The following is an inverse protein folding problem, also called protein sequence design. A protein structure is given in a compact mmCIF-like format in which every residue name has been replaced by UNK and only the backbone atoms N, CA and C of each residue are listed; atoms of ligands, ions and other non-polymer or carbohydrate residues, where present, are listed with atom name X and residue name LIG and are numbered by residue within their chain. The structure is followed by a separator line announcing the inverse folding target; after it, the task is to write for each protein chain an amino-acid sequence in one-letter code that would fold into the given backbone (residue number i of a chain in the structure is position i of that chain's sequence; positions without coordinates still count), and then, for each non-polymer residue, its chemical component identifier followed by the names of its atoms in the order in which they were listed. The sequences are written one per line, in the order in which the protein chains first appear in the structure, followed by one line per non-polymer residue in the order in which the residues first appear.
data_IF_430909041472
#
_entry.id   IF_430909041472
#
_cell.length_a   1.000
_cell.length_b   1.000
_cell.length_c   1.000
_cell.angle_alpha   90.00
_cell.angle_beta   90.00
_cell.angle_gamma   90.00
#
_symmetry.space_group_name_H-M   'P 1'
#
loop_
_entity.id
_entity.type
_entity.pdbx_description
1 polymer ?
#
# COMPACT_ATOMS: atom_id res chain seq x y z
N UNK A 1 2.75 -12.52 -19.99
CA UNK A 1 1.52 -11.99 -18.56
C UNK A 1 2.67 -10.95 -18.03
N UNK A 2 2.33 -9.96 -17.28
CA UNK A 2 3.32 -8.92 -16.36
C UNK A 2 3.33 -9.38 -15.01
N UNK A 3 4.96 -8.59 -14.56
CA UNK A 3 5.05 -9.06 -13.45
C UNK A 3 4.39 -9.08 -12.12
N UNK A 4 3.44 -7.75 -12.05
CA UNK A 4 2.43 -7.38 -11.00
C UNK A 4 1.40 -9.12 -11.35
N UNK A 5 1.04 -9.32 -12.72
CA UNK A 5 -0.42 -10.37 -12.68
C UNK A 5 1.14 -12.04 -12.15
N UNK A 6 1.98 -11.88 -12.14
CA UNK A 6 2.38 -13.06 -11.48
C UNK A 6 2.93 -13.22 -10.24
N UNK A 7 2.96 -11.75 -9.70
CA UNK A 7 3.00 -11.87 -7.96
C UNK A 7 1.85 -11.53 -7.41
N UNK A 8 0.38 -11.02 -8.15
CA UNK A 8 -0.66 -11.22 -7.94
C UNK A 8 -1.72 -12.65 -8.19
N UNK A 9 -0.76 -13.88 -8.69
CA UNK A 9 -1.37 -15.40 -8.86
C UNK A 9 -0.75 -15.81 -8.09
N UNK A 10 0.80 -15.35 -7.08
CA UNK A 10 1.78 -16.02 -6.42
C UNK A 10 1.19 -16.04 -5.16
N UNK A 11 0.15 -15.04 -4.88
CA UNK A 11 -0.62 -14.62 -3.89
C UNK A 11 -1.90 -15.36 -3.48
N UNK A 12 -2.50 -15.40 -4.46
CA UNK A 12 -3.98 -16.08 -4.76
C UNK A 12 -3.83 -17.73 -5.02
N UNK A 13 -2.45 -17.89 -4.96
CA UNK A 13 -2.03 -19.52 -5.56
C UNK A 13 -1.62 -20.16 -3.80
N UNK A 14 -2.23 -20.17 -2.98
CA UNK A 14 -1.72 -20.80 -1.80
C UNK A 14 -0.77 -22.10 -1.94
N UNK A 15 -1.18 -22.87 -3.21
CA UNK A 15 -0.08 -23.90 -3.58
C UNK A 15 1.31 -23.50 -4.35
N UNK A 16 1.31 -22.25 -4.32
CA UNK A 16 2.79 -21.67 -4.96
C UNK A 16 3.63 -21.15 -3.42
N UNK A 17 3.39 -21.26 -1.91
CA UNK A 17 3.78 -20.48 -0.68
C UNK A 17 5.48 -21.87 -0.75
N UNK A 18 6.45 -21.58 -0.58
CA UNK A 18 7.31 -22.27 -0.23
C UNK A 18 7.63 -22.35 1.15
N UNK A 19 7.12 -23.93 1.35
CA UNK A 19 7.41 -24.12 3.44
C UNK A 19 9.11 -24.20 3.39
N UNK A 20 9.42 -23.33 4.78
CA UNK A 20 10.63 -23.59 5.12
C UNK A 20 10.75 -24.07 6.46
N UNK A 21 11.97 -24.21 6.84
CA UNK A 21 12.26 -24.31 8.24
C UNK A 21 13.52 -23.90 8.83
N UNK A 22 13.33 -22.69 9.59
CA UNK A 22 14.37 -21.74 10.14
C UNK A 22 15.46 -22.59 10.50
N UNK A 23 16.39 -22.96 10.59
CA UNK A 23 17.44 -24.06 10.65
C UNK A 23 18.95 -23.64 10.84
N UNK A 24 18.97 -22.98 9.57
CA UNK A 24 20.12 -22.13 9.51
C UNK A 24 20.54 -20.70 9.72
N UNK A 25 21.69 -19.83 9.88
CA UNK A 25 21.60 -18.60 9.56
C UNK A 25 21.00 -17.89 9.54
N UNK A 26 20.64 -16.52 9.41
CA UNK A 26 19.90 -15.64 8.43
C UNK A 26 20.04 -15.64 7.68
N UNK A 27 21.74 -15.31 6.85
CA UNK A 27 21.95 -15.10 5.77
C UNK A 27 21.88 -16.16 4.36
N UNK A 28 21.84 -17.54 5.27
CA UNK A 28 21.46 -18.49 4.43
C UNK A 28 19.98 -18.89 4.49
N UNK A 29 19.33 -18.44 5.08
CA UNK A 29 17.76 -18.66 5.20
C UNK A 29 17.66 -17.60 3.98
N UNK A 30 17.78 -15.98 4.03
CA UNK A 30 17.34 -14.93 3.23
C UNK A 30 17.64 -15.50 2.14
N UNK A 31 18.70 -16.15 1.48
CA UNK A 31 19.36 -16.53 0.34
C UNK A 31 18.03 -17.37 -0.32
N UNK A 32 17.36 -18.24 0.70
CA UNK A 32 16.51 -19.62 -0.03
C UNK A 32 14.99 -18.70 0.00
N UNK A 33 14.53 -17.23 0.80
CA UNK A 33 13.13 -17.04 0.50
C UNK A 33 12.54 -16.39 -1.00
N UNK A 34 11.62 -17.07 -1.54
CA UNK A 34 10.60 -16.76 -2.51
C UNK A 34 9.97 -15.31 -2.40
N UNK A 35 9.17 -15.12 -2.99
CA UNK A 35 8.51 -13.93 -2.80
C UNK A 35 7.36 -13.99 -1.55
N UNK A 36 6.35 -15.61 -1.31
CA UNK A 36 5.62 -15.66 -0.44
C UNK A 36 6.38 -17.04 0.35
N UNK A 37 6.54 -17.01 1.43
CA UNK A 37 6.58 -18.51 2.30
C UNK A 37 6.38 -18.60 3.71
N UNK A 38 5.77 -19.84 3.91
CA UNK A 38 5.67 -20.48 4.99
C UNK A 38 6.68 -21.04 5.62
N UNK A 39 7.42 -20.22 7.13
CA UNK A 39 8.51 -20.73 7.83
C UNK A 39 8.12 -21.59 8.72
N UNK A 40 8.80 -22.42 9.50
CA UNK A 40 8.46 -22.97 10.46
C UNK A 40 9.93 -22.90 11.22
N UNK A 41 9.86 -22.38 12.63
CA UNK A 41 10.80 -22.16 13.65
C UNK A 41 10.54 -22.52 14.74
N UNK A 42 11.27 -22.46 15.77
CA UNK A 42 11.27 -22.96 17.42
C UNK A 42 10.25 -22.73 18.06
N UNK A 43 9.56 -21.07 17.55
CA UNK A 43 8.40 -20.23 17.92
C UNK A 43 7.36 -20.17 17.40
N UNK A 44 7.39 -20.96 16.42
CA UNK A 44 5.98 -20.88 15.46
C UNK A 44 5.88 -21.05 14.49
N UNK A 45 4.42 -20.88 13.75
CA UNK A 45 4.73 -20.34 11.92
C UNK A 45 4.64 -19.31 11.88
N UNK A 46 5.42 -18.86 10.84
CA UNK A 46 5.18 -17.42 10.03
C UNK A 46 5.10 -17.31 8.72
N UNK A 47 4.35 -16.15 8.46
CA UNK A 47 4.54 -16.06 6.80
C UNK A 47 5.86 -14.94 6.27
N UNK A 48 6.57 -15.01 5.85
CA UNK A 48 7.48 -14.01 5.09
C UNK A 48 7.39 -14.06 3.83
N UNK A 49 7.12 -12.85 3.65
CA UNK A 49 7.17 -11.96 2.42
C UNK A 49 8.47 -11.50 1.81
N UNK A 50 8.76 -11.77 0.61
CA UNK A 50 10.49 -11.17 0.03
C UNK A 50 9.95 -10.39 -1.24
N UNK A 51 10.35 -9.31 -1.58
CA UNK A 51 10.67 -8.72 -2.75
C UNK A 51 12.26 -7.91 -2.89
N UNK A 52 11.82 -7.24 -3.90
CA UNK A 52 13.01 -6.01 -3.78
C UNK A 52 12.91 -4.88 -3.45
N UNK A 53 12.10 -4.72 -2.46
CA UNK A 53 11.86 -3.85 -1.63
C UNK A 53 12.37 -4.32 0.08
N UNK A 54 12.31 -5.66 0.15
CA UNK A 54 12.52 -5.99 1.45
C UNK A 54 11.73 -7.38 2.09
N UNK A 55 11.99 -7.40 3.21
CA UNK A 55 11.45 -8.61 3.87
C UNK A 55 10.29 -7.80 5.64
N UNK A 56 9.00 -8.82 5.36
CA UNK A 56 8.57 -8.36 6.12
C UNK A 56 8.03 -10.12 6.87
N UNK A 57 7.78 -10.26 8.01
CA UNK A 57 7.87 -11.44 9.05
C UNK A 57 6.50 -11.21 9.27
N UNK A 58 5.59 -12.17 9.31
CA UNK A 58 4.10 -12.18 10.20
C UNK A 58 3.92 -13.43 10.83
N UNK A 59 3.71 -13.57 12.53
CA UNK A 59 3.70 -14.64 13.12
C UNK A 59 2.13 -15.05 12.56
N UNK A 60 1.94 -16.49 12.43
CA UNK A 60 0.74 -17.18 11.77
C UNK A 60 0.12 -17.38 13.13
N UNK A 61 1.18 -18.64 13.91
CA UNK A 61 0.86 -19.21 15.41
C UNK A 61 1.75 -19.49 16.21
N UNK A 62 2.16 -18.61 17.54
CA UNK A 62 2.21 -19.21 18.48
C UNK A 62 2.54 -20.48 19.24
N UNK A 63 3.00 -21.14 18.51
CA UNK A 63 3.59 -22.59 18.94
C UNK A 63 5.13 -23.02 19.31
N UNK A 64 5.47 -23.54 20.40
CA UNK A 64 6.55 -24.40 20.67
C UNK A 64 7.12 -25.45 20.06
N UNK A 65 7.70 -25.84 19.08
CA UNK A 65 8.34 -26.91 18.27
C UNK A 65 9.22 -27.29 19.22
N UNK A 66 9.07 -28.30 19.40
CA UNK A 66 10.40 -29.23 20.24
C UNK A 66 11.95 -29.60 19.73
N UNK A 67 11.92 -29.41 18.11
CA UNK A 67 13.15 -29.82 17.26
C UNK A 67 13.97 -29.14 17.88
N UNK A 68 15.20 -29.70 18.54
CA UNK A 68 16.33 -28.83 18.78
C UNK A 68 17.41 -27.85 18.05
N UNK A 69 16.65 -28.51 16.24
CA UNK A 69 17.17 -28.17 15.04
C UNK A 69 16.61 -26.37 14.84
N UNK A 70 15.47 -26.24 14.98
CA UNK A 70 14.96 -24.92 14.79
C UNK A 70 15.53 -23.86 15.85
N UNK A 71 15.70 -22.98 14.86
CA UNK A 71 15.98 -21.35 15.76
C UNK A 71 14.38 -20.56 15.61
N UNK A 72 14.84 -19.80 16.96
CA UNK A 72 13.53 -18.71 16.96
C UNK A 72 13.53 -17.60 15.78
N UNK A 73 12.16 -17.01 15.55
CA UNK A 73 12.10 -16.30 14.29
C UNK A 73 11.66 -15.31 15.30
N UNK A 74 11.83 -13.96 15.25
CA UNK A 74 11.37 -13.00 15.72
C UNK A 74 9.99 -12.15 14.79
N UNK A 75 9.20 -11.58 15.41
CA UNK A 75 8.23 -11.21 14.43
C UNK A 75 7.25 -10.33 15.50
N UNK A 76 6.09 -8.71 14.56
CA UNK A 76 6.44 -8.99 13.58
C UNK A 76 8.16 -8.14 13.03
N UNK A 77 8.65 -8.21 12.21
CA UNK A 77 10.08 -7.66 11.30
C UNK A 77 9.67 -7.15 10.03
N UNK A 78 10.09 -5.94 10.22
CA UNK A 78 10.05 -5.60 8.58
C UNK A 78 11.25 -4.78 8.41
N UNK A 79 12.03 -5.11 7.12
CA UNK A 79 13.62 -4.97 6.83
C UNK A 79 13.01 -4.67 5.08
N UNK A 80 13.84 -2.87 4.98
CA UNK A 80 13.72 -2.40 3.51
C UNK A 80 15.27 -2.61 2.85
N UNK A 81 15.66 -2.72 1.65
CA UNK A 81 16.38 -3.46 1.22
C UNK A 81 17.05 -1.91 1.17
N UNK A 82 15.90 -0.65 0.44
CA UNK A 82 15.71 0.13 0.15
C UNK A 82 16.28 1.45 0.87
N UNK A 83 17.17 2.71 0.94
CA UNK A 83 18.05 3.50 1.71
C UNK A 83 16.25 4.51 2.42
N UNK A 84 16.40 5.01 3.29
CA UNK A 84 15.24 5.91 3.43
C UNK A 84 15.26 7.26 2.35
N UNK A 85 14.14 7.58 1.70
CA UNK A 85 14.63 8.85 1.45
C UNK A 85 14.40 9.95 1.81
N UNK A 86 14.81 11.41 1.83
CA UNK A 86 15.35 12.43 2.31
C UNK A 86 13.75 13.20 2.71
N UNK A 87 14.06 13.79 4.33
CA UNK A 87 12.82 14.65 4.44
C UNK A 87 12.13 15.56 3.57
N UNK A 88 12.80 15.83 2.92
CA UNK A 88 12.95 16.76 1.72
C UNK A 88 11.59 16.47 0.69
N UNK A 89 11.86 15.37 0.69
CA UNK A 89 10.47 14.28 -0.46
C UNK A 89 9.51 14.74 0.01
N UNK A 90 9.18 14.11 1.51
CA UNK A 90 8.29 13.74 2.16
C UNK A 90 7.97 15.54 2.32
N UNK A 91 8.48 16.29 2.50
CA UNK A 91 7.34 18.14 2.47
C UNK A 91 7.52 18.44 1.39
N UNK A 92 7.85 17.75 0.27
CA UNK A 92 7.62 18.04 -1.66
C UNK A 92 5.96 17.39 -1.58
N UNK A 93 6.10 16.13 -1.05
CA UNK A 93 4.68 15.35 -1.12
C UNK A 93 3.01 16.40 -0.05
N UNK A 94 4.33 16.74 0.87
CA UNK A 94 3.10 17.60 1.73
C UNK A 94 2.58 19.02 1.00
N UNK A 95 3.72 19.79 0.33
CA UNK A 95 3.22 20.45 -0.64
C UNK A 95 1.99 20.41 -1.53
N UNK A 96 2.00 19.38 -2.16
CA UNK A 96 1.41 18.95 -3.43
C UNK A 96 0.05 18.24 -2.74
N UNK A 97 0.32 17.98 -1.46
CA UNK A 97 -1.58 18.11 -1.04
C UNK A 97 -1.93 18.92 -0.36
N UNK A 98 -1.55 20.03 0.48
CA UNK A 98 -1.83 21.54 0.65
C UNK A 98 -2.34 22.38 -0.79
N UNK A 99 -1.73 21.95 -1.61
CA UNK A 99 -2.23 22.09 -2.65
C UNK A 99 -3.06 22.39 -3.57
N UNK A 100 -3.46 20.90 -3.65
CA UNK A 100 -5.20 20.60 -4.26
C UNK A 100 -6.20 20.31 -2.96
N UNK A 101 -6.01 20.30 -1.32
CA UNK A 101 -6.96 20.75 -0.20
C UNK A 101 -7.33 22.27 -0.75
N UNK A 102 -5.79 23.31 -0.86
CA UNK A 102 -6.74 24.96 -1.11
C UNK A 102 -7.43 24.48 -2.47
N UNK A 103 -7.48 23.64 -3.24
CA UNK A 103 -7.93 23.96 -4.90
C UNK A 103 -9.77 23.31 -4.44
N UNK A 104 -9.73 22.28 -4.38
CA UNK A 104 -10.30 21.29 -4.03
C UNK A 104 -11.06 20.60 -2.97
N UNK A 105 -10.28 20.79 -1.50
CA UNK A 105 -10.59 19.72 -0.82
C UNK A 105 -11.01 18.08 -0.74
N UNK A 106 -10.14 17.82 -1.58
CA UNK A 106 -10.04 16.64 -2.10
C UNK A 106 -8.76 15.77 -2.23
N UNK A 107 -8.93 14.31 -2.22
CA UNK A 107 -7.72 13.52 -2.05
C UNK A 107 -6.89 13.47 -3.21
N UNK A 108 -5.86 13.54 -2.54
CA UNK A 108 -4.68 12.82 -3.68
C UNK A 108 -3.47 12.15 -3.54
N UNK A 109 -3.63 10.61 -4.22
CA UNK A 109 -2.64 10.05 -4.00
C UNK A 109 -1.31 10.29 -4.83
N UNK A 110 -0.23 9.87 -4.35
CA UNK A 110 1.38 9.55 -5.09
C UNK A 110 2.18 7.95 -4.65
N UNK A 111 2.76 7.91 -5.73
CA UNK A 111 3.82 6.85 -5.21
C UNK A 111 5.10 7.21 -5.18
N UNK A 112 5.98 7.02 -4.65
CA UNK A 112 6.96 7.28 -4.24
C UNK A 112 7.63 6.05 -5.06
N UNK A 113 8.77 6.27 -5.81
CA UNK A 113 9.50 4.82 -6.45
C UNK A 113 11.18 5.10 -6.22
N UNK A 114 11.90 4.29 -6.13
CA UNK A 114 13.45 4.25 -6.19
C UNK A 114 13.21 3.49 -7.50
N UNK A 115 14.70 4.02 -8.23
CA UNK A 115 15.61 3.90 -9.09
C UNK A 115 16.57 3.20 -8.64
N UNK A 116 16.94 2.25 -9.14
CA UNK A 116 17.88 1.44 -8.73
C UNK A 116 19.32 1.48 -9.11
N UNK A 117 19.86 1.83 -10.29
CA UNK A 117 20.76 2.15 -10.74
C UNK A 117 21.07 3.59 -10.27
N UNK A 118 20.07 4.63 -10.24
CA UNK A 118 20.59 5.88 -9.78
C UNK A 118 20.74 6.34 -8.36
N UNK A 119 19.92 5.19 -7.76
CA UNK A 119 20.02 5.05 -5.68
C UNK A 119 19.13 6.34 -5.84
N UNK A 120 18.04 6.77 -6.22
CA UNK A 120 17.19 8.08 -6.66
C UNK A 120 16.13 7.62 -6.09
N UNK A 121 15.45 8.51 -5.33
CA UNK A 121 13.59 8.80 -5.47
C UNK A 121 12.59 9.61 -6.46
N UNK A 122 11.98 9.39 -6.82
CA UNK A 122 11.31 9.92 -7.95
C UNK A 122 9.57 9.59 -7.26
N UNK A 123 9.01 11.24 -7.05
CA UNK A 123 7.84 11.00 -6.97
C UNK A 123 6.80 10.74 -7.74
N UNK A 124 6.04 9.85 -8.21
CA UNK A 124 5.26 9.64 -9.66
C UNK A 124 3.77 10.33 -8.75
N UNK A 125 3.32 11.02 -9.20
CA UNK A 125 1.77 11.83 -9.35
C UNK A 125 0.73 10.67 -10.19
N UNK A 126 0.45 9.71 -9.59
CA UNK A 126 -0.30 8.79 -10.80
C UNK A 126 -1.54 9.43 -11.55
N UNK A 127 -2.29 9.39 -12.68
CA UNK A 127 -3.23 9.87 -13.39
C UNK A 127 -4.24 9.10 -12.68
N UNK A 128 -5.20 10.06 -11.97
CA UNK A 128 -6.24 9.67 -10.99
C UNK A 128 -7.30 10.54 -11.46
N UNK A 129 -8.69 10.12 -10.91
CA UNK A 129 -9.66 10.90 -10.44
C UNK A 129 -9.64 11.17 -9.01
N UNK A 130 -10.08 12.35 -8.58
CA UNK A 130 -10.14 12.69 -7.10
C UNK A 130 -11.11 13.43 -6.35
N UNK A 131 -11.52 12.83 -5.24
CA UNK A 131 -12.43 13.51 -4.73
C UNK A 131 -12.80 13.57 -2.92
N UNK A 132 -13.77 14.24 -2.22
CA UNK A 132 -13.55 14.54 -0.92
C UNK A 132 -13.07 13.60 -0.10
N UNK A 133 -13.62 12.28 -0.39
CA UNK A 133 -13.12 11.24 0.00
C UNK A 133 -12.61 9.64 -0.33
N UNK A 134 -12.55 10.10 -1.89
CA UNK A 134 -11.49 8.95 -2.79
C UNK A 134 -10.82 9.23 -3.61
N UNK A 135 -9.66 8.70 -4.07
CA UNK A 135 -8.82 8.48 -4.99
C UNK A 135 -8.85 7.87 -5.90
N UNK A 136 -10.02 7.70 -7.50
CA UNK A 136 -9.69 6.31 -7.94
C UNK A 136 -8.21 6.57 -9.10
N UNK A 137 -7.45 5.99 -8.98
CA UNK A 137 -6.10 5.75 -10.01
C UNK A 137 -5.65 4.66 -11.08
N UNK A 138 -5.27 4.45 -12.04
CA UNK A 138 -4.28 3.45 -12.31
C UNK A 138 -3.40 3.76 -12.35
N UNK A 139 -2.25 2.40 -11.84
CA UNK A 139 -0.90 2.01 -11.90
C UNK A 139 -0.31 2.80 -13.04
N UNK A 140 1.19 3.48 -12.95
CA UNK A 140 1.82 4.02 -13.97
C UNK A 140 2.67 2.61 -14.30
N UNK A 141 2.33 1.78 -16.05
CA UNK A 141 2.66 1.19 -16.07
C UNK A 141 4.62 1.18 -16.44
N UNK A 142 4.76 2.06 -16.69
CA UNK A 142 6.37 2.60 -16.56
C UNK A 142 7.07 2.14 -15.37
N UNK A 143 6.39 2.58 -14.49
CA UNK A 143 6.71 2.19 -13.14
C UNK A 143 6.97 0.83 -12.50
N UNK A 144 5.50 0.30 -12.59
CA UNK A 144 4.81 -0.43 -12.41
C UNK A 144 5.95 -1.86 -12.58
N UNK A 145 6.10 -1.92 -14.05
CA UNK A 145 6.40 -2.83 -15.26
C UNK A 145 8.20 -2.82 -15.01
N UNK A 146 8.73 -1.73 -15.15
CA UNK A 146 10.25 -1.60 -14.71
C UNK A 146 10.84 -2.76 -14.03
N UNK A 147 12.12 -2.76 -14.38
CA UNK A 147 12.83 -3.78 -13.65
C UNK A 147 14.10 -3.11 -12.64
N UNK A 148 13.90 -1.81 -13.18
CA UNK A 148 14.77 -0.24 -12.84
C UNK A 148 14.54 0.49 -11.41
N UNK A 149 12.53 0.27 -11.41
CA UNK A 149 12.40 0.99 -10.18
C UNK A 149 11.36 -0.23 -9.33
N UNK A 150 11.49 0.37 -7.65
CA UNK A 150 10.48 -0.71 -6.90
C UNK A 150 9.82 0.85 -6.10
N UNK A 151 8.57 0.15 -6.22
CA UNK A 151 7.92 1.19 -5.05
C UNK A 151 7.85 1.31 -3.74
N UNK A 152 8.87 2.17 -3.50
CA UNK A 152 8.89 2.47 -1.83
C UNK A 152 7.75 3.01 -1.22
N UNK A 153 6.80 3.86 -1.53
CA UNK A 153 5.90 4.18 -0.67
C UNK A 153 4.75 4.87 -1.81
N UNK A 154 3.46 4.41 -1.14
CA UNK A 154 2.23 4.91 -1.73
C UNK A 154 1.74 5.77 -0.80
N UNK A 155 1.27 7.16 -0.55
CA UNK A 155 0.82 7.61 0.45
C UNK A 155 -0.62 8.87 -0.40
N UNK A 156 -1.29 8.68 0.38
CA UNK A 156 -2.82 9.35 -0.06
C UNK A 156 -2.91 10.65 1.48
N UNK A 157 -4.16 11.68 0.71
CA UNK A 157 -4.14 12.67 1.80
C UNK A 157 -5.72 12.41 2.07
N UNK A 158 -5.55 12.76 3.40
CA UNK A 158 -7.36 12.69 3.83
C UNK A 158 -7.41 14.08 4.16
N UNK A 159 -7.27 15.43 3.40
CA UNK A 159 -7.37 16.67 3.81
C UNK A 159 -7.44 17.03 4.79
N UNK A 160 -8.52 17.83 5.44
CA UNK A 160 -8.65 18.31 6.51
C UNK A 160 -9.03 17.14 7.62
N UNK A 161 -9.34 15.69 7.50
CA UNK A 161 -9.61 14.79 8.46
C UNK A 161 -8.64 14.16 9.06
N UNK A 162 -8.77 13.09 9.78
CA UNK A 162 -7.35 12.64 10.87
C UNK A 162 -6.72 11.61 10.03
N UNK A 163 -5.80 10.81 9.70
CA UNK A 163 -5.02 10.33 9.17
C UNK A 163 -5.05 8.84 9.37
N UNK A 164 -6.59 8.28 9.04
CA UNK A 164 -6.83 6.71 9.85
C UNK A 164 -7.23 6.29 8.56
N UNK A 165 -6.30 5.03 8.39
CA UNK A 165 -6.95 3.91 6.83
C UNK A 165 -8.35 3.38 7.46
N UNK A 166 -8.78 3.43 6.40
CA UNK A 166 -10.49 3.40 5.92
C UNK A 166 -10.43 1.83 5.66
N UNK A 167 -11.42 1.00 5.18
CA UNK A 167 -11.70 -0.24 4.89
C UNK A 167 -11.51 -0.38 3.60
N UNK A 168 -11.22 0.73 2.35
CA UNK A 168 -11.21 0.85 1.36
C UNK A 168 -9.69 0.43 1.29
N UNK A 169 -9.03 1.07 1.81
CA UNK A 169 -7.84 1.04 2.08
C UNK A 169 -7.32 -0.36 2.25
N UNK A 170 -8.21 -0.48 2.96
CA UNK A 170 -7.02 -1.85 4.01
C UNK A 170 -7.50 -2.82 2.44
N UNK A 171 -8.35 -2.73 1.86
CA UNK A 171 -8.96 -3.90 0.40
C UNK A 171 -7.77 -3.50 -0.44
N UNK A 172 -7.98 -2.36 -0.87
CA UNK A 172 -6.72 -1.92 -1.93
C UNK A 172 -5.31 -2.20 -1.50
N UNK A 173 -4.52 -2.28 -0.40
CA UNK A 173 -3.54 -2.53 0.11
C UNK A 173 -2.52 -4.04 0.16
N UNK A 174 -4.04 -5.00 0.86
CA UNK A 174 -3.65 -6.46 1.30
C UNK A 174 -3.35 -6.81 0.02
N UNK A 175 -3.35 -6.60 -1.57
CA UNK A 175 -3.18 -6.86 -3.10
C UNK A 175 -2.32 -6.49 -3.49
N UNK A 176 -1.58 -5.65 -2.84
CA UNK A 176 -0.14 -4.57 -3.59
C UNK A 176 1.18 -5.73 -3.50
N UNK A 177 2.03 -4.99 -3.76
CA UNK A 177 3.34 -5.60 -3.62
C UNK A 177 3.59 -4.94 -2.48
N UNK A 178 4.80 -5.56 -1.94
CA UNK A 178 5.15 -5.11 -0.40
C UNK A 178 6.15 -3.93 -0.44
N UNK A 179 5.42 -2.82 0.22
CA UNK A 179 5.62 -1.31 0.30
C UNK A 179 5.17 -0.76 1.48
N UNK A 180 5.92 0.47 1.49
CA UNK A 180 5.02 1.26 2.55
C UNK A 180 3.54 1.84 2.16
N UNK A 181 2.67 2.17 3.50
CA UNK A 181 1.25 2.43 2.79
C UNK A 181 1.57 3.43 3.55
N UNK A 182 1.18 5.02 3.07
CA UNK A 182 1.43 6.30 4.23
C UNK A 182 -0.50 6.92 4.09
N UNK A 183 -0.89 7.60 4.93
CA UNK A 183 -1.66 8.64 5.01
C UNK A 183 -1.29 9.86 5.91
N UNK A 184 -1.91 11.11 5.32
CA UNK A 184 -1.94 12.62 5.67
C UNK A 184 -2.91 12.76 5.52
N UNK A 185 -3.54 13.43 7.22
CA UNK A 185 -4.45 14.31 7.27
C UNK A 185 -4.29 15.78 8.40
N UNK A 186 -5.41 15.74 8.61
CA UNK A 186 -5.25 17.69 9.46
C UNK A 186 -4.47 18.74 8.69
N UNK A 187 -4.48 18.42 7.34
CA UNK A 187 -3.56 19.59 6.41
C UNK A 187 -4.15 21.08 6.31
N UNK A 188 -3.81 21.48 6.40
CA UNK A 188 -4.08 23.23 5.99
C UNK A 188 -2.58 24.32 5.44
N UNK A 189 -2.92 25.67 5.32
CA UNK A 189 -2.21 26.36 4.74
C UNK A 189 -0.84 26.66 5.70
N UNK A 190 -1.31 26.20 7.16
CA UNK A 190 -0.09 26.08 8.49
C UNK A 190 0.55 24.86 8.29
N UNK A 191 0.08 23.89 7.12
CA UNK A 191 0.86 22.37 7.97
C UNK A 191 2.33 22.85 7.59
N UNK A 192 2.81 21.88 8.32
CA UNK A 192 4.62 21.42 8.14
C UNK A 192 4.70 19.90 8.77
N UNK A 193 5.21 19.38 8.51
CA UNK A 193 6.00 17.96 8.84
C UNK A 193 5.57 17.49 9.86
N UNK A 194 5.92 18.62 11.02
CA UNK A 194 5.63 18.29 12.48
C UNK A 194 4.22 18.61 13.10
N UNK A 195 3.22 18.88 12.25
CA UNK A 195 1.74 19.36 12.99
C UNK A 195 0.75 18.95 11.97
N UNK A 196 1.16 17.98 11.24
CA UNK A 196 0.24 17.15 10.54
C UNK A 196 0.15 15.65 10.73
N UNK A 197 -1.23 15.37 11.00
CA UNK A 197 -1.67 13.84 11.15
C UNK A 197 -1.60 12.97 10.27
N UNK A 198 -0.23 12.40 10.71
CA UNK A 198 0.82 10.73 9.99
C UNK A 198 0.35 9.34 10.32
N UNK A 199 0.11 8.60 9.35
CA UNK A 199 -0.23 7.50 9.41
C UNK A 199 0.81 6.73 8.90
N UNK A 200 1.48 5.71 8.66
CA UNK A 200 2.66 4.72 7.77
C UNK A 200 2.41 3.20 8.76
N UNK A 201 2.05 2.52 7.41
CA UNK A 201 1.97 0.49 7.73
C UNK A 201 2.82 -0.06 6.71
N UNK A 202 2.86 -0.97 6.84
CA UNK A 202 2.82 -1.93 5.92
C UNK A 202 2.23 -3.25 6.12
N UNK A 203 2.00 -4.29 5.11
CA UNK A 203 0.83 -5.59 5.26
C UNK A 203 2.09 -6.61 4.94
N UNK A 204 2.21 -7.39 6.22
CA UNK A 204 3.20 -8.56 6.75
C UNK A 204 2.65 -9.82 6.49
N UNK A 205 1.38 -10.02 5.57
CA UNK A 205 1.19 -11.36 4.71
C UNK A 205 -0.25 -11.66 5.78
N UNK A 206 -0.59 -11.39 7.08
CA UNK A 206 -1.21 -11.25 8.12
C UNK A 206 -1.70 -10.19 8.23
N UNK A 207 -1.63 -9.31 8.55
CA UNK A 207 -2.15 -8.03 9.32
C UNK A 207 -1.30 -6.29 8.91
N UNK A 208 -2.08 -5.42 8.83
CA UNK A 208 -1.05 -4.01 9.20
C UNK A 208 -0.67 -4.06 10.00
N UNK A 209 1.00 -3.74 9.63
CA UNK A 209 1.94 -3.12 10.87
C UNK A 209 2.10 -1.86 10.93
N UNK A 210 1.93 -1.18 11.96
CA UNK A 210 2.06 0.80 12.13
C UNK A 210 3.47 0.53 12.29
N UNK A 211 4.03 1.30 11.37
CA UNK A 211 5.63 2.19 11.48
C UNK A 211 5.66 3.64 11.37
N UNK A 212 6.72 3.72 12.35
CA UNK A 212 7.04 5.09 12.76
C UNK A 212 7.10 5.92 11.34
N UNK A 213 7.34 7.30 11.63
CA UNK A 213 7.89 8.25 10.21
C UNK A 213 9.72 8.07 9.98
N UNK A 214 10.35 7.83 10.99
CA UNK A 214 11.34 7.89 11.23
C UNK A 214 12.16 6.71 10.54
N UNK A 215 10.90 5.38 10.60
CA UNK A 215 11.58 4.40 9.60
C UNK A 215 11.27 4.09 8.05
N UNK A 216 10.08 5.37 7.77
CA UNK A 216 9.70 5.73 6.55
C UNK A 216 10.81 6.78 5.96
N UNK A 217 11.43 8.19 6.67
CA UNK A 217 12.09 9.04 6.29
C UNK A 217 12.96 9.19 6.70
N UNK A 218 14.35 10.01 6.24
CA UNK A 218 15.39 10.44 6.44
C UNK A 218 14.94 11.71 7.84
N UNK A 219 15.48 12.07 8.80
CA UNK A 219 14.99 13.20 9.91
C UNK A 219 16.17 14.34 9.01
N UNK A 220 15.65 15.22 8.54
CA UNK A 220 16.75 16.36 7.99
C UNK A 220 16.31 17.52 7.30
N UNK A 221 15.94 18.70 7.45
CA UNK A 221 15.01 19.47 7.17
C UNK A 221 15.39 20.47 6.18
N UNK A 222 15.01 20.67 4.84
CA UNK A 222 14.98 21.86 4.01
C UNK A 222 13.92 22.20 3.55
N UNK A 223 13.45 23.61 3.37
CA UNK A 223 12.37 23.99 2.53
C UNK A 223 12.52 23.82 1.29
N UNK A 224 10.87 23.26 0.72
CA UNK A 224 10.74 22.83 -0.79
C UNK A 224 9.61 23.80 -0.96
N UNK A 225 9.65 24.47 -2.57
CA UNK A 225 8.58 24.82 -3.55
C UNK A 225 7.98 24.28 -4.85
N UNK A 226 7.34 23.87 -4.99
CA UNK A 226 7.13 23.07 -6.08
C UNK A 226 6.52 23.41 -7.29
N UNK A 227 7.70 22.68 -8.43
CA UNK A 227 7.69 23.19 -9.45
C UNK A 227 6.52 23.62 -10.11
N UNK A 228 6.87 24.37 -11.52
CA UNK A 228 5.62 24.51 -12.05
C UNK A 228 5.24 23.84 -12.95
N UNK A 229 5.42 22.57 -13.24
CA UNK A 229 5.50 21.17 -14.20
C UNK A 229 4.35 20.28 -12.97
N UNK A 230 5.11 20.68 -11.52
CA UNK A 230 3.95 19.52 -10.68
C UNK A 230 2.68 20.31 -10.62
N UNK A 231 2.74 21.62 -10.45
CA UNK A 231 1.48 22.42 -10.50
C UNK A 231 0.47 22.00 -11.66
N UNK A 232 1.18 22.36 -13.01
CA UNK A 232 0.23 22.09 -14.38
C UNK A 232 -0.09 20.76 -14.10
N UNK A 233 0.41 19.59 -13.38
CA UNK A 233 0.10 18.22 -13.59
C UNK A 233 -1.17 18.23 -12.50
N UNK A 234 -1.10 18.90 -11.08
CA UNK A 234 -2.06 18.60 -10.17
C UNK A 234 -3.19 19.47 -10.37
N UNK A 235 -3.39 20.57 -11.57
CA UNK A 235 -4.21 21.60 -11.72
C UNK A 235 -4.84 20.75 -12.89
N UNK A 236 -4.26 19.94 -13.76
CA UNK A 236 -4.96 18.94 -14.60
C UNK A 236 -6.04 17.99 -14.16
N UNK A 237 -5.42 17.59 -12.93
CA UNK A 237 -6.19 16.37 -12.01
C UNK A 237 -7.18 16.92 -12.05
N UNK A 238 -7.35 18.13 -11.20
CA UNK A 238 -7.97 18.79 -10.63
C UNK A 238 -9.27 18.99 -11.58
N UNK A 239 -8.82 19.67 -13.41
CA UNK A 239 -9.90 19.69 -14.00
C UNK A 239 -10.63 18.39 -14.57
N UNK A 240 -9.95 17.47 -14.70
CA UNK A 240 -10.55 16.00 -15.08
C UNK A 240 -11.41 15.77 -14.19
N UNK A 241 -10.73 15.43 -12.87
CA UNK A 241 -11.94 14.88 -11.62
C UNK A 241 -13.70 15.81 -11.34
N UNK A 242 -13.38 17.40 -11.81
CA UNK A 242 -14.34 18.31 -11.96
C UNK A 242 -15.38 17.85 -13.02
N UNK A 243 -14.98 17.72 -14.08
CA UNK A 243 -15.78 17.10 -15.21
C UNK A 243 -16.63 16.25 -15.55
N UNK A 244 -15.78 15.06 -15.02
CA UNK A 244 -16.43 13.88 -14.10
C UNK A 244 -16.94 14.01 -13.30
N UNK A 245 -16.94 14.61 -12.33
CA UNK A 245 -18.35 15.09 -11.38
C UNK A 245 -19.37 15.66 -11.97
N UNK A 246 -19.36 16.97 -12.80
CA UNK A 246 -20.37 17.42 -13.59
C UNK A 246 -21.11 16.59 -14.54
N UNK A 247 -20.77 15.53 -15.10
CA UNK A 247 -20.89 14.67 -15.94
C UNK A 247 -22.12 13.67 -15.21
N UNK A 248 -21.53 13.28 -13.84
CA UNK A 248 -22.61 12.69 -12.96
C UNK A 248 -23.76 13.36 -12.54
N UNK A 249 -23.47 14.58 -12.10
CA UNK A 249 -24.97 15.33 -11.91
C UNK A 249 -25.70 15.70 -12.96
N UNK A 250 -25.14 15.67 -14.12
CA UNK A 250 -25.95 16.02 -15.40
C UNK A 250 -26.88 14.26 -15.55
N UNK A 251 -26.36 13.62 -15.41
CA UNK A 251 -26.38 12.41 -15.83
C UNK A 251 -27.78 11.90 -14.98
N UNK A 252 -27.74 12.20 -13.66
CA UNK A 252 -28.51 12.26 -12.66
C UNK A 252 -29.20 12.76 -12.90
N UNK A 253 -29.78 14.33 -12.93
CA UNK A 253 -30.80 15.04 -13.64
C UNK A 253 -31.51 14.90 -15.25
N UNK A 254 -30.75 14.14 -15.54
CA UNK A 254 -31.74 13.51 -17.06
C UNK A 254 -32.24 12.11 -17.29
N UNK A 255 -32.30 11.40 -15.86
CA UNK A 255 -33.14 10.28 -15.85
C UNK A 255 -34.70 10.79 -15.54
N UNK A 256 -35.92 10.58 -16.40
CA UNK A 256 -37.21 11.13 -16.01
C UNK A 256 -37.59 9.88 -14.72
N UNK A 257 -38.13 10.54 -14.17
CA UNK A 257 -38.50 10.11 -13.18
C UNK A 257 -40.15 9.34 -13.70
N UNK A 258 -39.63 8.23 -14.12
CA UNK A 258 -40.75 7.07 -15.15
C UNK A 258 -40.07 5.73 -14.58
N UNK A 259 -39.84 5.66 -12.69
CA UNK A 259 -39.86 4.38 -12.53
C UNK A 259 -40.68 4.10 -10.99
N UNK A 260 -41.84 4.23 -11.29
CA UNK A 260 -42.24 4.34 -9.50
C UNK A 260 -41.57 2.88 -9.03
N UNK A 261 -42.05 2.90 -7.57
CA UNK A 261 -41.18 1.89 -6.71
C UNK A 261 -41.76 0.67 -7.04
N UNK A 262 -40.44 0.04 -8.14
CA UNK A 262 -40.53 -1.33 -8.09
C UNK A 262 -39.23 -2.16 -8.01
N UNK A 263 -39.14 -2.40 -6.43
CA UNK A 263 -37.91 -2.85 -6.11
C UNK A 263 -37.60 -4.17 -6.93
N UNK A 264 -36.94 -4.41 -7.85
CA UNK A 264 -36.11 -5.10 -8.62
C UNK A 264 -34.62 -5.33 -7.98
N UNK A 265 -34.55 -6.11 -6.56
CA UNK A 265 -33.59 -7.13 -6.38
C UNK A 265 -32.58 -7.78 -7.78
N UNK A 266 -31.65 -6.33 -8.15
CA UNK A 266 -30.01 -7.56 -8.23
C UNK A 266 -29.62 -8.00 -7.57
N UNK A 267 -29.64 -9.67 -7.60
CA UNK A 267 -29.21 -10.25 -6.51
C UNK A 267 -27.23 -9.67 -6.34
N UNK A 268 -27.03 -9.32 -6.02
CA UNK A 268 -25.67 -8.61 -5.42
C UNK A 268 -24.36 -9.17 -5.81
N UNK A 269 -23.32 -8.56 -6.80
CA UNK A 269 -22.26 -8.67 -6.56
C UNK A 269 -21.50 -8.94 -5.68
N UNK A 270 -22.36 -8.72 -4.43
CA UNK A 270 -21.49 -9.02 -2.78
C UNK A 270 -21.44 -10.17 -2.37
N UNK A 271 -21.84 -11.30 -3.21
CA UNK A 271 -22.02 -12.71 -2.48
C UNK A 271 -20.40 -13.17 -3.14
N UNK A 272 -19.96 -12.64 -4.08
CA UNK A 272 -18.11 -13.38 -3.66
C UNK A 272 -16.72 -13.06 -2.84
N UNK A 273 -17.67 -12.57 -1.70
CA UNK A 273 -16.53 -12.34 -0.73
C UNK A 273 -16.87 -13.61 0.11
N UNK A 274 -16.19 -14.83 -0.48
CA UNK A 274 -16.17 -16.42 0.52
C UNK A 274 -14.94 -15.84 1.07
N UNK A 275 -15.33 -15.50 2.20
CA UNK A 275 -14.54 -15.18 3.62
C UNK A 275 -14.03 -16.47 4.39
N UNK A 276 -14.08 -17.67 3.52
CA UNK A 276 -13.58 -18.97 3.48
C UNK A 276 -12.14 -19.60 3.62
N UNK A 277 -11.23 -18.44 2.88
CA UNK A 277 -9.79 -18.74 3.45
C UNK A 277 -9.50 -18.96 4.90
N UNK A 278 -9.44 -19.87 5.58
CA UNK A 278 -8.81 -19.84 6.83
C UNK A 278 -7.88 -20.90 6.83
N UNK A 279 -6.31 -20.17 7.13
CA UNK A 279 -5.34 -20.70 7.23
C UNK A 279 -5.63 -22.14 8.00
N UNK A 280 -6.62 -22.11 8.86
CA UNK A 280 -6.51 -23.25 9.69
C UNK A 280 -7.29 -24.55 9.21
N UNK A 281 -7.88 -24.46 7.97
CA UNK A 281 -8.32 -25.34 7.22
C UNK A 281 -7.34 -25.94 6.58
N UNK A 282 -6.34 -25.26 5.60
CA UNK A 282 -5.20 -25.31 5.06
C UNK A 282 -4.01 -26.16 5.71
N UNK A 283 -4.25 -25.47 7.54
CA UNK A 283 -3.25 -26.75 8.13
C UNK A 283 -3.80 -28.06 8.55
N UNK A 284 -4.99 -27.81 9.11
CA UNK A 284 -5.88 -29.18 9.31
C UNK A 284 -6.05 -30.26 8.17
N UNK A 285 -5.97 -29.79 6.71
CA UNK A 285 -5.90 -30.96 5.76
C UNK A 285 -4.22 -31.45 5.69
N UNK A 286 -3.59 -30.81 6.16
CA UNK A 286 -1.82 -31.23 6.44
C UNK A 286 -1.53 -32.05 7.24
N UNK A 287 -2.95 -32.23 8.42
CA UNK A 287 -2.36 -33.34 9.20
C UNK A 287 -1.36 -32.59 9.99
N UNK A 288 -1.28 -31.26 10.26
CA UNK A 288 -0.39 -30.47 11.11
C UNK A 288 -0.95 -29.88 12.20
#
# INVERSE_FOLDING_TARGET
MSKLNKQLQTINDASLAKILFYKNDLQNFLNELDFYNIVFASNGAFVVLKNEFGISIGQIKNIKYSNSELYSLDSPIIYSFIPKPPLSLFIEILEMFKYINNKSKWELCVNVYYHKTNQTFHINIIDQTIGGATANYKYDEKFEMSEEYIRYLQIHSHNTMAANFSGTDNRDENYTALCYYGVVGKINDLSKFYNVDMGYRIWNGIEFVNIDFDDVFETGANEIQLQNNVINKLDNIIKISKNKELAKQNASKSLPAIFGESSLLYPGLDDLADDNFSIDNYLRDMNL
#
